data_IF_245371230939
#
_entry.id   IF_245371230939
#
_cell.length_a   1.000
_cell.length_b   1.000
_cell.length_c   1.000
_cell.angle_alpha   90.00
_cell.angle_beta   90.00
_cell.angle_gamma   90.00
#
_symmetry.space_group_name_H-M   'P 1'
#
loop_
_entity.id
_entity.type
_entity.pdbx_description
1 polymer ?
#
# COMPACT_ATOMS: atom_id res chain seq x y z
N UNK A 1 -2.30 8.82 -18.52
CA UNK A 1 -1.62 10.05 -17.71
C UNK A 1 -0.64 9.10 -17.36
N UNK A 2 0.72 9.82 -17.36
CA UNK A 2 1.72 9.02 -16.34
C UNK A 2 2.48 9.59 -15.15
N UNK A 3 1.76 9.11 -14.17
CA UNK A 3 2.28 8.68 -12.97
C UNK A 3 3.60 8.98 -12.53
N UNK A 4 4.68 9.91 -12.70
CA UNK A 4 5.94 10.08 -12.65
C UNK A 4 6.52 9.61 -10.70
N UNK A 5 6.98 8.43 -10.72
CA UNK A 5 7.31 7.96 -9.79
C UNK A 5 8.46 8.54 -9.47
N UNK A 6 8.59 9.76 -8.47
CA UNK A 6 9.74 9.92 -7.82
C UNK A 6 10.55 9.48 -6.92
N UNK A 7 10.21 8.99 -6.04
CA UNK A 7 10.66 7.84 -5.21
C UNK A 7 9.89 6.90 -4.49
N UNK A 8 10.91 5.81 -4.30
CA UNK A 8 10.30 4.45 -3.83
C UNK A 8 11.10 4.07 -2.74
N UNK A 9 10.38 3.63 -1.20
CA UNK A 9 11.60 3.17 -0.59
C UNK A 9 10.93 2.29 0.99
N UNK A 10 11.35 1.29 1.68
CA UNK A 10 11.08 0.90 2.45
C UNK A 10 11.48 1.62 3.79
N UNK A 11 11.10 2.19 4.91
CA UNK A 11 11.66 2.71 5.83
C UNK A 11 11.11 2.32 7.11
N UNK A 12 11.57 2.64 8.08
CA UNK A 12 11.19 2.44 9.32
C UNK A 12 10.38 3.35 10.18
N UNK A 13 9.13 3.43 10.23
CA UNK A 13 8.30 4.59 10.89
C UNK A 13 8.74 5.23 12.18
N UNK A 14 9.27 6.15 12.34
CA UNK A 14 9.15 7.27 13.56
C UNK A 14 8.11 7.39 14.70
N UNK A 15 7.04 7.99 13.55
CA UNK A 15 5.69 8.04 14.15
C UNK A 15 4.55 7.61 13.89
N UNK A 16 3.31 7.23 14.36
CA UNK A 16 2.28 6.45 13.85
C UNK A 16 1.84 7.05 12.26
N UNK A 17 2.07 6.72 11.48
CA UNK A 17 0.98 6.57 9.88
C UNK A 17 -0.11 6.04 9.66
N UNK A 18 -1.06 6.52 8.61
CA UNK A 18 -1.91 5.36 8.20
C UNK A 18 -1.43 5.20 6.74
N UNK A 19 -1.54 3.55 6.59
CA UNK A 19 -1.62 3.06 5.16
C UNK A 19 -2.83 3.25 4.05
N UNK A 20 -2.71 3.89 3.05
CA UNK A 20 -3.01 4.30 1.82
C UNK A 20 -4.16 3.59 1.05
N UNK A 21 -3.64 2.20 1.45
CA UNK A 21 -5.15 0.97 1.15
C UNK A 21 -6.00 0.51 1.94
N UNK A 22 -5.67 -0.18 3.40
CA UNK A 22 -6.18 -0.87 4.40
C UNK A 22 -6.56 0.60 5.44
N UNK A 23 -6.74 1.66 5.38
CA UNK A 23 -6.64 2.84 5.96
C UNK A 23 -5.97 2.62 7.70
N UNK A 24 -5.80 1.68 7.83
CA UNK A 24 -5.45 1.17 9.43
C UNK A 24 -4.20 1.64 9.60
N UNK A 25 -3.55 2.18 10.98
CA UNK A 25 -2.46 2.74 11.40
C UNK A 25 -1.19 1.79 10.86
N UNK A 26 -0.15 2.33 10.76
CA UNK A 26 1.13 1.64 10.55
C UNK A 26 1.83 1.90 11.69
N UNK A 27 2.15 1.27 12.49
CA UNK A 27 2.81 1.22 14.08
C UNK A 27 3.90 2.00 13.93
N UNK A 28 4.35 2.90 15.41
CA UNK A 28 5.51 3.69 15.51
C UNK A 28 6.47 2.07 15.26
N UNK A 29 7.82 2.29 14.28
CA UNK A 29 8.96 1.01 14.36
C UNK A 29 8.51 0.19 13.47
N UNK A 30 7.23 0.06 12.88
CA UNK A 30 6.95 -0.45 11.40
C UNK A 30 7.72 -0.46 10.20
N UNK A 31 8.19 -1.28 10.05
CA UNK A 31 8.65 -1.36 8.42
C UNK A 31 7.53 -1.14 7.48
N UNK A 32 7.36 0.13 6.44
CA UNK A 32 6.65 0.35 5.51
C UNK A 32 6.82 0.82 4.37
N UNK A 33 6.38 0.67 2.72
CA UNK A 33 6.30 1.74 2.10
C UNK A 33 6.49 2.91 2.12
N UNK A 34 6.91 3.73 1.20
CA UNK A 34 6.81 5.12 1.08
C UNK A 34 6.91 5.22 -0.50
N UNK A 35 6.05 5.49 -0.84
CA UNK A 35 6.18 6.05 -1.95
C UNK A 35 5.87 7.45 -2.91
N UNK A 36 5.91 8.32 -3.14
CA UNK A 36 6.11 9.47 -3.82
C UNK A 36 6.08 9.58 -5.18
N UNK A 37 4.83 10.03 -5.74
CA UNK A 37 4.29 10.42 -7.21
C UNK A 37 3.95 11.76 -7.47
N UNK A 38 4.09 12.04 -8.91
CA UNK A 38 3.14 13.02 -9.01
C UNK A 38 1.66 12.54 -9.76
N UNK A 39 0.55 13.29 -9.16
CA UNK A 39 -0.67 12.98 -9.93
C UNK A 39 -1.27 13.86 -10.29
N UNK A 40 -1.67 13.75 -11.49
CA UNK A 40 -2.60 15.99 -11.82
C UNK A 40 -1.69 16.86 -11.57
N UNK A 41 -0.27 16.62 -11.91
CA UNK A 41 0.53 18.15 -10.92
C UNK A 41 0.77 17.88 -9.82
N UNK A 42 -0.04 17.72 -9.27
CA UNK A 42 0.53 17.38 -7.60
C UNK A 42 1.24 16.52 -6.98
N UNK A 43 1.95 16.88 -5.76
CA UNK A 43 2.57 15.61 -4.90
C UNK A 43 2.01 15.01 -4.25
N UNK A 44 1.95 13.65 -4.55
CA UNK A 44 1.15 12.62 -3.73
C UNK A 44 2.34 11.76 -2.90
N UNK A 45 2.14 11.67 -1.41
CA UNK A 45 2.34 11.03 -1.35
C UNK A 45 1.74 9.66 -0.19
N UNK A 46 1.88 8.93 -0.47
CA UNK A 46 1.45 7.54 -0.48
C UNK A 46 2.13 6.24 0.90
N UNK A 47 1.61 5.76 1.73
CA UNK A 47 2.48 4.74 2.48
C UNK A 47 1.77 3.45 2.34
N UNK A 48 2.03 2.46 2.60
CA UNK A 48 1.63 1.00 2.84
C UNK A 48 2.54 0.59 3.89
N UNK A 49 1.29 -0.46 4.65
CA UNK A 49 2.29 -1.67 5.53
C UNK A 49 3.03 -2.66 4.34
N UNK A 50 4.07 -3.36 4.79
CA UNK A 50 5.03 -4.11 3.81
C UNK A 50 3.63 -5.19 3.16
N UNK A 51 2.99 -5.69 3.76
CA UNK A 51 2.20 -6.76 3.32
C UNK A 51 1.17 -5.91 2.60
N UNK A 52 0.86 -5.27 2.88
CA UNK A 52 -0.39 -4.78 1.87
C UNK A 52 0.13 -4.13 0.44
N UNK A 53 1.60 -3.71 0.67
CA UNK A 53 2.41 -3.64 -0.68
C UNK A 53 2.33 -4.53 -1.85
N UNK A 54 2.39 -5.47 -1.00
CA UNK A 54 2.58 -6.92 -1.85
C UNK A 54 1.28 -7.83 -2.55
N UNK A 55 0.41 -6.89 -1.85
CA UNK A 55 -1.02 -7.07 -2.68
C UNK A 55 -1.16 -6.71 -4.21
N UNK A 56 -0.79 -5.57 -4.66
CA UNK A 56 -1.09 -5.25 -5.83
C UNK A 56 -0.02 -6.25 -6.75
N UNK A 57 1.45 -6.55 -6.52
CA UNK A 57 2.17 -7.79 -7.04
C UNK A 57 1.33 -9.00 -7.21
N UNK A 58 0.57 -9.74 -6.04
CA UNK A 58 -0.15 -10.65 -6.18
C UNK A 58 -1.51 -10.42 -6.92
N UNK A 59 -1.70 -9.75 -7.13
CA UNK A 59 -3.44 -9.40 -7.88
C UNK A 59 -3.14 -8.87 -8.97
N UNK A 60 -1.81 -8.73 -9.38
CA UNK A 60 -1.53 -7.94 -10.51
C UNK A 60 -2.00 -6.71 -11.32
N UNK A 61 -2.01 -5.85 -10.47
CA UNK A 61 -3.04 -4.56 -10.09
C UNK A 61 -2.18 -3.50 -11.41
N UNK A 62 -3.07 -3.50 -12.24
CA UNK A 62 -2.82 -2.52 -13.32
C UNK A 62 -3.21 -1.26 -13.12
N UNK A 63 -3.04 0.15 -13.81
CA UNK A 63 -3.21 1.60 -13.34
C UNK A 63 -4.59 1.73 -13.04
N UNK A 64 -5.60 0.68 -13.64
CA UNK A 64 -6.68 0.90 -13.46
C UNK A 64 -7.71 0.30 -12.30
N UNK A 65 -6.56 -0.65 -11.91
CA UNK A 65 -7.28 -0.99 -10.08
C UNK A 65 -6.93 -0.18 -9.34
N UNK A 66 -5.83 0.88 -9.37
CA UNK A 66 -5.76 2.18 -8.44
C UNK A 66 -6.62 3.06 -8.25
N UNK A 67 -7.66 3.20 -9.56
CA UNK A 67 -8.45 4.04 -9.42
C UNK A 67 -9.74 3.57 -8.87
N UNK A 68 -10.16 2.30 -8.75
CA UNK A 68 -11.06 1.58 -8.65
C UNK A 68 -10.65 0.79 -7.23
N UNK A 69 -9.83 0.79 -6.57
CA UNK A 69 -9.27 -0.32 -5.41
C UNK A 69 -9.47 0.45 -4.22
N UNK A 70 -9.64 2.39 -4.32
CA UNK A 70 -9.44 2.96 -3.26
C UNK A 70 -10.31 3.11 -1.92
N UNK A 71 -11.15 2.25 -1.90
CA UNK A 71 -11.89 1.83 -1.25
C UNK A 71 -11.30 1.03 0.40
N UNK A 72 -10.74 1.31 1.43
CA UNK A 72 -10.05 0.36 2.52
C UNK A 72 -11.20 0.06 3.14
N UNK A 73 -11.86 -0.31 2.95
CA UNK A 73 -13.03 -1.80 2.76
C UNK A 73 -12.50 -2.81 2.50
N UNK A 74 -13.07 -2.94 0.95
CA UNK A 74 -12.77 -3.78 0.16
C UNK A 74 -11.69 -4.42 0.03
N UNK A 75 -10.22 -3.25 -0.31
CA UNK A 75 -9.19 -3.86 0.34
C UNK A 75 -8.49 -4.85 1.36
N UNK A 76 -9.58 -4.36 2.72
CA UNK A 76 -9.46 -5.38 3.86
C UNK A 76 -9.55 -6.37 3.77
N UNK A 77 -11.17 -6.80 3.02
CA UNK A 77 -11.34 -7.79 2.78
C UNK A 77 -11.01 -8.65 2.08
N UNK A 78 -10.19 -8.35 0.87
CA UNK A 78 -9.09 -8.79 -0.03
C UNK A 78 -7.76 -9.18 0.69
N UNK A 79 -7.09 -8.46 1.24
CA UNK A 79 -6.48 -8.81 2.26
C UNK A 79 -6.27 -10.02 3.04
N UNK A 80 -7.80 -10.05 3.85
CA UNK A 80 -8.28 -11.38 4.37
C UNK A 80 -8.32 -12.32 3.98
N UNK A 81 -8.65 -12.34 2.09
CA UNK A 81 -8.44 -13.88 1.85
C UNK A 81 -7.23 -14.19 0.98
N UNK A 82 -6.38 -13.19 0.84
CA UNK A 82 -4.90 -13.42 0.63
C UNK A 82 -4.06 -14.24 1.89
N UNK A 83 -4.56 -13.09 2.97
CA UNK A 83 -4.15 -14.52 3.97
C UNK A 83 -4.77 -15.88 4.18
N UNK A 84 -5.88 -15.71 4.00
CA UNK A 84 -6.23 -17.00 4.26
C UNK A 84 -6.04 -17.93 3.20
N UNK A 85 -5.62 -17.40 1.99
CA UNK A 85 -5.12 -18.59 1.01
C UNK A 85 -3.58 -18.61 1.08
N UNK A 86 -2.82 -18.18 2.15
CA UNK A 86 -1.60 -18.45 2.64
C UNK A 86 -0.68 -17.57 1.43
N UNK A 87 -1.32 -16.58 0.60
CA UNK A 87 -0.11 -16.23 -0.38
C UNK A 87 0.42 -14.72 0.35
N UNK A 88 0.09 -14.51 1.36
CA UNK A 88 0.59 -13.02 2.42
C UNK A 88 1.73 -14.15 3.51
N UNK A 89 2.48 -14.66 3.48
CA UNK A 89 2.89 -14.90 4.43
C UNK A 89 3.28 -14.09 5.73
N UNK A 90 2.71 -14.32 7.10
CA UNK A 90 3.19 -12.94 7.91
C UNK A 90 4.59 -13.15 8.32
N UNK A 91 5.35 -12.46 7.79
CA UNK A 91 6.91 -12.93 8.54
C UNK A 91 7.10 -13.00 9.92
N UNK A 92 6.94 -14.18 10.40
CA UNK A 92 6.97 -14.66 11.98
C UNK A 92 8.41 -14.16 12.41
#
# INVERSE_FOLDING_TARGET
MMSDSLSDSHVIGRKEHRCYLCELPIAKGERHRVHVGIFDGEFHRSRYHAQCDRVPDIDHWDCSDWEEDQCGQLFRERLEELRADGKLEVAK
#
